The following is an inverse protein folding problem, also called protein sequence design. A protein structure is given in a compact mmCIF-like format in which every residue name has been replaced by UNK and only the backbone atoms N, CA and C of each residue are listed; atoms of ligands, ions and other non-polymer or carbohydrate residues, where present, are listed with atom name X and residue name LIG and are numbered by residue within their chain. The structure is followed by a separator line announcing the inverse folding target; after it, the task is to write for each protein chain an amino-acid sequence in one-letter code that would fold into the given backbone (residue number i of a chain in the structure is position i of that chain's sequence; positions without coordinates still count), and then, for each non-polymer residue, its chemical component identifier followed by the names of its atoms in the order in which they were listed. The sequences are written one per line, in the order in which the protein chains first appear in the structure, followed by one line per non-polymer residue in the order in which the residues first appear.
data_IF_666342645871
#
_entry.id   IF_666342645871
#
_cell.length_a   1.000
_cell.length_b   1.000
_cell.length_c   1.000
_cell.angle_alpha   90.00
_cell.angle_beta   90.00
_cell.angle_gamma   90.00
#
_symmetry.space_group_name_H-M   'P 1'
#
loop_
_entity.id
_entity.type
_entity.pdbx_description
1 polymer ?
#
# COMPACT_ATOMS: atom_id res chain seq x y z
N UNK A 1 -22.00 23.21 -13.16
CA UNK A 1 -23.49 22.90 -12.38
C UNK A 1 -23.36 21.01 -13.06
N UNK A 2 -23.15 21.02 -14.08
CA UNK A 2 -23.22 19.60 -14.02
C UNK A 2 -22.34 18.40 -13.33
N UNK A 3 -21.20 18.91 -12.99
CA UNK A 3 -20.46 17.93 -11.68
C UNK A 3 -21.19 18.24 -10.55
N UNK A 4 -22.08 19.03 -9.92
CA UNK A 4 -23.05 19.12 -8.93
C UNK A 4 -24.25 18.68 -8.79
N UNK A 5 -24.26 18.10 -10.17
CA UNK A 5 -25.96 17.04 -10.41
C UNK A 5 -25.23 15.87 -10.59
N UNK A 6 -24.26 15.67 -10.81
CA UNK A 6 -23.73 13.72 -10.85
C UNK A 6 -23.61 13.20 -9.64
N UNK A 7 -23.29 14.55 -8.13
CA UNK A 7 -22.95 14.16 -6.76
C UNK A 7 -24.60 13.64 -6.35
N UNK A 8 -25.65 14.57 -7.18
CA UNK A 8 -27.19 13.99 -6.17
C UNK A 8 -27.68 12.65 -6.73
N UNK A 9 -26.99 11.86 -8.05
CA UNK A 9 -27.37 10.69 -8.22
C UNK A 9 -26.91 9.72 -7.73
N UNK A 10 -25.78 9.95 -7.54
CA UNK A 10 -24.87 8.25 -6.55
C UNK A 10 -25.40 8.48 -5.24
N UNK A 11 -25.19 7.08 -4.92
CA UNK A 11 -25.32 7.02 -3.16
C UNK A 11 -24.43 6.89 -2.95
N UNK A 12 -24.14 7.68 -1.79
CA UNK A 12 -22.89 8.87 -1.09
C UNK A 12 -22.12 7.69 -0.43
N UNK A 13 -21.27 7.89 -0.10
CA UNK A 13 -19.88 7.20 0.39
C UNK A 13 -19.96 6.56 1.41
N UNK A 14 -21.08 7.28 2.55
CA UNK A 14 -21.34 6.85 4.10
C UNK A 14 -22.71 6.14 3.74
N UNK A 15 -23.29 5.76 2.47
CA UNK A 15 -24.03 4.75 2.26
C UNK A 15 -24.11 3.36 1.99
N UNK A 16 -22.87 3.52 1.33
CA UNK A 16 -21.78 2.46 1.24
C UNK A 16 -21.10 1.70 2.32
N UNK A 17 -20.05 2.46 3.36
CA UNK A 17 -19.62 2.07 4.48
C UNK A 17 -20.85 1.65 5.30
N UNK A 18 -22.04 2.16 5.31
CA UNK A 18 -23.45 1.85 6.29
C UNK A 18 -23.83 0.62 5.76
N UNK A 19 -23.70 -0.07 4.36
CA UNK A 19 -24.47 -0.89 3.48
C UNK A 19 -22.98 -2.26 4.05
N UNK A 20 -21.75 -1.96 4.40
CA UNK A 20 -20.84 -2.64 4.67
C UNK A 20 -20.52 -2.85 6.38
N UNK A 21 -20.97 -2.25 7.20
CA UNK A 21 -20.85 -2.49 8.40
C UNK A 21 -19.30 -1.85 8.37
N UNK A 22 -18.56 -0.94 7.46
CA UNK A 22 -17.12 -0.53 7.82
C UNK A 22 -17.14 0.69 7.22
N UNK A 23 -15.91 1.78 7.91
CA UNK A 23 -15.44 2.40 6.88
C UNK A 23 -14.05 2.66 6.04
N UNK A 24 -14.01 2.86 4.80
CA UNK A 24 -12.85 2.51 3.82
C UNK A 24 -12.22 3.02 4.38
N UNK A 25 -10.75 2.65 4.32
CA UNK A 25 -8.94 3.45 4.29
C UNK A 25 -8.37 3.03 3.84
N UNK A 26 -7.56 3.78 3.29
CA UNK A 26 -6.06 3.21 2.71
C UNK A 26 -4.97 2.69 3.36
N UNK A 27 -4.26 1.26 3.13
CA UNK A 27 -3.04 1.13 4.21
C UNK A 27 -2.54 1.14 3.04
N UNK A 28 -1.26 1.94 3.31
CA UNK A 28 -0.10 1.77 2.53
C UNK A 28 1.17 1.60 2.50
N UNK A 29 1.29 0.21 2.32
CA UNK A 29 2.90 0.01 2.80
C UNK A 29 4.12 0.09 1.90
N UNK A 30 5.02 1.18 1.79
CA UNK A 30 5.97 1.49 1.52
C UNK A 30 7.59 0.69 2.28
N UNK A 31 8.44 0.36 1.58
CA UNK A 31 10.31 -0.46 1.99
C UNK A 31 10.53 -0.68 0.75
N UNK A 32 11.46 -1.52 0.79
CA UNK A 32 12.87 -2.11 0.73
C UNK A 32 12.00 -3.70 -0.72
N UNK A 33 12.29 -3.83 -1.59
CA UNK A 33 11.96 -5.65 -1.90
C UNK A 33 12.61 -6.42 -1.32
N UNK A 34 12.12 -7.67 -0.53
CA UNK A 34 11.95 -8.40 0.19
C UNK A 34 11.80 -7.99 2.03
N UNK A 35 11.60 -6.58 1.93
CA UNK A 35 10.90 -5.98 3.63
C UNK A 35 9.87 -7.31 4.66
N UNK A 36 9.39 -7.54 3.62
CA UNK A 36 7.82 -8.29 4.21
C UNK A 36 6.57 -7.76 3.96
N UNK A 37 6.64 -6.68 3.10
CA UNK A 37 5.37 -5.90 2.73
C UNK A 37 4.65 -7.03 2.19
N UNK A 38 4.17 -7.43 0.95
CA UNK A 38 2.80 -8.50 0.41
C UNK A 38 2.77 -9.62 1.91
N UNK A 39 4.22 -10.36 2.55
CA UNK A 39 3.35 -11.26 3.75
C UNK A 39 2.70 -10.67 4.97
N UNK A 40 2.87 -9.03 5.16
CA UNK A 40 2.08 -9.03 6.04
C UNK A 40 0.81 -8.08 5.60
N UNK A 41 0.78 -7.65 4.55
CA UNK A 41 -0.55 -7.40 3.99
C UNK A 41 -1.55 -8.50 3.31
N UNK A 42 -1.24 -9.97 3.31
CA UNK A 42 -1.87 -11.12 3.16
C UNK A 42 -2.62 -11.67 4.80
N UNK A 43 -1.18 -10.95 5.47
CA UNK A 43 -1.77 -11.44 6.77
C UNK A 43 -3.16 -10.16 8.00
N UNK A 44 -2.65 -9.46 7.55
CA UNK A 44 -3.96 -8.42 7.55
C UNK A 44 -4.98 -8.64 7.33
N UNK A 45 -4.93 -8.59 5.58
CA UNK A 45 -6.18 -9.46 5.04
C UNK A 45 -7.14 -10.25 5.41
N UNK A 46 -6.34 -11.39 5.87
CA UNK A 46 -6.85 -12.20 6.58
C UNK A 46 -7.26 -11.68 7.74
N UNK A 47 -6.97 -11.77 8.95
CA UNK A 47 -7.29 -11.44 9.56
C UNK A 47 -8.60 -10.17 9.85
N UNK A 48 -8.52 -9.09 9.05
CA UNK A 48 -9.59 -8.17 8.60
C UNK A 48 -10.71 -8.86 8.40
N UNK A 49 -10.92 -10.12 7.26
CA UNK A 49 -11.64 -11.07 7.04
C UNK A 49 -12.28 -11.68 7.59
N UNK A 50 -11.61 -12.36 8.68
CA UNK A 50 -12.32 -13.16 10.28
C UNK A 50 -13.09 -12.31 10.99
N UNK A 51 -13.05 -10.89 10.92
CA UNK A 51 -13.48 -9.95 11.31
C UNK A 51 -15.23 -9.50 10.84
N UNK A 52 -15.27 -10.25 9.61
CA UNK A 52 -16.10 -9.83 8.52
C UNK A 52 -16.18 -8.46 7.65
N UNK A 53 -14.66 -8.40 7.94
CA UNK A 53 -14.22 -7.00 7.09
C UNK A 53 -14.16 -7.01 5.64
N UNK A 54 -14.46 -6.33 5.03
CA UNK A 54 -14.13 -6.29 3.18
C UNK A 54 -13.11 -5.50 2.59
N UNK A 55 -11.87 -6.01 2.25
CA UNK A 55 -10.93 -5.55 2.10
C UNK A 55 -10.59 -5.70 0.48
N UNK A 56 -9.51 -5.21 0.26
CA UNK A 56 -8.75 -5.21 -1.29
C UNK A 56 -7.11 -5.31 -0.87
N UNK A 57 -5.95 -6.48 -1.38
CA UNK A 57 -4.81 -5.95 -1.93
C UNK A 57 -4.63 -5.59 -3.17
N UNK A 58 -3.87 -4.34 -3.18
CA UNK A 58 -3.27 -4.16 -4.31
C UNK A 58 -1.61 -4.56 -4.21
N UNK A 59 -1.21 -5.73 -4.77
CA UNK A 59 0.14 -5.45 -5.10
C UNK A 59 0.77 -5.71 -6.36
N UNK A 60 2.19 -5.57 -5.97
CA UNK A 60 3.24 -5.17 -7.61
C UNK A 60 3.24 -5.65 -8.51
N UNK A 61 3.11 -7.12 -8.11
CA UNK A 61 3.06 -8.17 -9.62
C UNK A 61 2.33 -8.19 -10.08
N UNK A 62 0.91 -8.03 -9.20
CA UNK A 62 -0.57 -8.68 -9.98
C UNK A 62 -0.68 -7.07 -10.10
N UNK A 63 -0.53 -5.94 -10.07
CA UNK A 63 -0.93 -4.66 -11.01
C UNK A 63 -0.08 -4.76 -12.34
N UNK A 64 1.18 -5.10 -11.97
CA UNK A 64 2.42 -4.96 -13.13
C UNK A 64 2.19 -6.15 -14.28
N UNK A 65 1.14 -7.17 -13.91
CA UNK A 65 0.96 -8.37 -14.72
C UNK A 65 -0.59 -7.73 -15.80
N UNK A 66 -0.88 -6.44 -14.99
CA UNK A 66 -2.74 -6.33 -15.68
C UNK A 66 -2.30 -4.86 -15.73
N UNK A 67 -2.88 -3.93 -14.81
CA UNK A 67 -3.30 -2.67 -15.59
C UNK A 67 -1.93 -1.73 -15.61
N UNK A 68 -0.89 -2.27 -15.21
CA UNK A 68 0.30 -1.26 -15.65
C UNK A 68 1.58 -2.41 -16.27
N UNK A 69 1.00 -3.30 -17.23
CA UNK A 69 1.98 -4.06 -17.80
C UNK A 69 2.64 -3.27 -18.82
N UNK A 70 1.86 -2.19 -19.36
CA UNK A 70 2.77 -1.20 -20.54
C UNK A 70 3.67 -0.41 -19.71
N UNK A 71 3.74 -0.45 -18.64
CA UNK A 71 5.21 0.25 -17.75
C UNK A 71 6.41 -0.21 -17.56
N UNK A 72 7.38 0.17 -17.70
CA UNK A 72 8.86 -0.40 -17.64
C UNK A 72 9.46 0.00 -15.57
N UNK A 73 10.84 0.42 -15.86
CA UNK A 73 11.41 1.06 -14.38
C UNK A 73 11.87 2.35 -14.63
N UNK A 74 11.37 3.00 -15.80
CA UNK A 74 12.43 4.65 -15.49
C UNK A 74 11.67 4.99 -14.26
N UNK A 75 11.68 6.70 -13.60
CA UNK A 75 11.19 7.26 -12.96
C UNK A 75 10.23 7.47 -13.03
N UNK A 76 10.01 8.16 -14.22
CA UNK A 76 8.36 8.15 -14.87
C UNK A 76 7.38 7.05 -14.87
N UNK A 77 7.64 5.78 -15.56
CA UNK A 77 7.17 4.77 -14.91
C UNK A 77 6.88 4.40 -13.64
N UNK A 78 7.67 4.64 -12.71
CA UNK A 78 7.04 4.45 -11.12
C UNK A 78 6.57 5.46 -11.03
N UNK A 79 6.75 7.09 -11.52
CA UNK A 79 5.58 7.75 -10.76
C UNK A 79 4.34 7.47 -11.58
N UNK A 80 4.32 7.04 -12.73
CA UNK A 80 2.73 6.83 -13.29
C UNK A 80 2.33 5.48 -12.95
N UNK A 81 3.02 4.33 -12.29
CA UNK A 81 2.41 3.31 -11.57
C UNK A 81 2.28 3.55 -10.45
N UNK A 82 2.57 3.97 -9.71
CA UNK A 82 2.20 5.04 -8.02
C UNK A 82 0.36 5.53 -8.47
N UNK A 83 0.61 6.68 -9.50
CA UNK A 83 -0.36 7.33 -9.75
C UNK A 83 -1.20 6.30 -9.83
N UNK A 84 -1.59 5.83 -11.09
CA UNK A 84 -2.54 4.94 -11.43
C UNK A 84 -3.37 4.11 -10.08
N UNK A 85 -2.33 3.45 -9.29
CA UNK A 85 -2.61 2.92 -8.43
C UNK A 85 -3.42 3.37 -7.01
N UNK A 86 -2.88 4.70 -6.83
CA UNK A 86 -3.51 5.32 -6.46
C UNK A 86 -4.90 6.02 -6.49
N UNK A 87 -5.61 6.09 -7.81
CA UNK A 87 -6.49 6.69 -9.07
C UNK A 87 -7.75 5.27 -8.55
N UNK A 88 -6.93 3.86 -8.65
CA UNK A 88 -7.31 2.39 -8.27
C UNK A 88 -8.16 2.26 -6.93
N UNK A 89 -7.34 2.90 -5.84
CA UNK A 89 -7.50 2.78 -4.53
C UNK A 89 -8.71 3.70 -4.22
N UNK A 90 -8.30 4.76 -4.58
CA UNK A 90 -9.78 5.51 -4.38
C UNK A 90 -10.81 5.30 -4.96
N UNK A 91 -11.53 4.60 -6.05
CA UNK A 91 -12.70 4.11 -6.66
C UNK A 91 -13.18 2.86 -5.66
N UNK A 92 -12.12 1.80 -4.67
CA UNK A 92 -12.55 1.00 -3.68
C UNK A 92 -12.91 1.42 -2.46
N UNK A 93 -11.63 2.73 -2.18
CA UNK A 93 -12.19 3.45 -0.80
C UNK A 93 -13.96 3.86 -1.06
N UNK A 94 -14.21 5.10 -2.37
CA UNK A 94 -15.48 5.15 -2.52
C UNK A 94 -16.26 4.34 -2.57
N UNK A 95 -16.14 2.98 -2.95
CA UNK A 95 -17.04 2.27 -2.90
C UNK A 95 -17.19 1.22 -1.36
N UNK A 96 -16.21 1.18 -0.23
CA UNK A 96 -16.65 1.47 0.87
C UNK A 96 -15.45 0.41 1.57
N UNK A 97 -14.57 0.10 0.48
CA UNK A 97 -13.41 -1.05 0.48
C UNK A 97 -12.31 -0.61 1.22
N UNK A 98 -12.39 -1.17 2.19
CA UNK A 98 -10.34 -1.04 2.38
C UNK A 98 -9.66 -1.64 1.35
N UNK A 99 -8.33 -0.56 1.58
CA UNK A 99 -7.51 -1.10 0.53
C UNK A 99 -6.29 -1.21 1.53
N UNK A 100 -5.68 -2.22 0.86
CA UNK A 100 -4.38 -2.09 1.15
C UNK A 100 -3.64 -2.19 -0.24
N UNK A 101 -2.50 -1.96 0.22
CA UNK A 101 -1.43 -1.68 -1.02
C UNK A 101 0.15 -1.75 -0.72
N UNK A 102 0.87 -2.76 -1.24
CA UNK A 102 2.38 -3.01 -0.89
C UNK A 102 2.70 -2.62 -2.21
N UNK A 103 3.61 -1.62 -2.09
CA UNK A 103 4.50 -1.29 -3.18
C UNK A 103 5.83 -1.06 -2.64
N UNK A 104 6.64 -0.70 -3.30
CA UNK A 104 8.12 -0.42 -3.12
C UNK A 104 8.00 1.72 -2.68
N UNK A 105 7.46 2.20 -3.56
CA UNK A 105 7.36 4.04 -3.56
C UNK A 105 8.24 4.79 -2.81
N UNK A 106 9.55 4.63 -3.47
CA UNK A 106 10.92 4.75 -2.69
C UNK A 106 10.77 6.65 -2.51
N UNK A 107 10.49 7.50 -2.97
CA UNK A 107 10.69 8.92 -2.80
C UNK A 107 9.15 9.40 -1.90
N UNK A 108 9.65 10.31 -1.31
CA UNK A 108 8.15 11.37 -0.37
C UNK A 108 7.40 11.83 -1.51
N UNK A 109 7.59 12.12 -2.53
CA UNK A 109 6.47 12.74 -3.34
C UNK A 109 5.92 11.91 -4.03
N UNK A 110 6.29 10.64 -4.61
CA UNK A 110 5.25 10.15 -5.24
C UNK A 110 3.91 9.84 -3.96
N UNK A 111 4.80 9.33 -2.60
CA UNK A 111 4.16 8.85 -1.77
C UNK A 111 2.93 10.00 -1.58
N UNK A 112 3.29 11.40 -1.07
CA UNK A 112 2.38 12.54 -1.04
C UNK A 112 1.75 12.14 -2.10
N UNK A 113 1.68 12.42 -3.53
CA UNK A 113 0.69 12.60 -4.71
C UNK A 113 -0.19 11.39 -4.49
N UNK A 114 0.46 9.77 -4.05
CA UNK A 114 -0.86 8.94 -3.71
C UNK A 114 -1.50 9.13 -2.82
N UNK A 115 -1.29 10.27 -1.56
CA UNK A 115 -1.99 10.92 -0.31
C UNK A 115 -2.90 11.95 -0.81
N UNK A 116 -2.51 12.23 -1.76
CA UNK A 116 -3.25 13.65 -2.00
C UNK A 116 -4.86 13.19 -3.29
N UNK A 117 -3.97 12.11 -4.23
CA UNK A 117 -5.08 11.42 -5.06
C UNK A 117 -5.92 11.16 -3.75
N UNK A 118 -5.91 9.91 -3.09
CA UNK A 118 -6.78 9.08 -2.00
C UNK A 118 -7.77 10.11 -1.36
N UNK A 119 -6.77 10.69 -0.46
CA UNK A 119 -7.19 11.77 0.67
C UNK A 119 -6.93 11.58 1.69
N UNK A 120 -5.93 12.54 2.41
CA UNK A 120 -4.89 12.57 3.39
C UNK A 120 -5.70 11.89 4.81
N UNK A 121 -7.13 12.18 4.79
CA UNK A 121 -7.50 11.37 6.00
C UNK A 121 -7.68 10.22 6.46
N UNK A 122 -8.07 9.26 4.71
CA UNK A 122 -8.18 7.76 4.69
C UNK A 122 -6.64 7.00 4.20
N UNK A 123 -5.47 8.02 4.63
CA UNK A 123 -4.31 7.46 3.81
C UNK A 123 -3.49 7.04 5.19
N UNK A 124 -2.99 6.09 5.44
CA UNK A 124 -2.31 5.56 6.52
C UNK A 124 -1.17 4.87 5.79
N UNK A 125 -0.17 5.63 5.60
CA UNK A 125 1.20 4.98 5.42
C UNK A 125 2.25 4.13 6.69
N UNK A 126 2.49 3.03 6.02
CA UNK A 126 2.73 1.90 6.83
C UNK A 126 4.96 1.76 6.07
N UNK A 127 5.55 2.19 7.00
CA UNK A 127 6.66 1.65 6.77
C UNK A 127 7.78 0.54 6.92
N UNK A 128 7.83 -0.48 6.38
CA UNK A 128 8.64 -1.57 6.50
C UNK A 128 10.12 -1.34 6.70
N UNK A 129 10.50 -0.92 7.53
CA UNK A 129 12.15 -0.44 7.94
C UNK A 129 13.04 -1.39 7.85
N UNK A 130 12.86 -2.52 7.19
CA UNK A 130 13.40 -3.64 7.20
C UNK A 130 14.90 -3.36 7.23
N UNK A 131 15.97 -3.35 7.56
CA UNK A 131 17.36 -3.23 6.96
C UNK A 131 18.08 -3.61 5.97
N UNK A 132 18.40 -3.29 4.88
CA UNK A 132 18.92 -3.53 3.70
C UNK A 132 19.70 -4.50 3.48
N UNK A 133 20.53 -5.02 4.30
CA UNK A 133 21.29 -5.96 4.92
C UNK A 133 20.29 -7.52 5.00
N UNK A 134 19.26 -7.15 5.70
CA UNK A 134 18.44 -8.19 6.05
C UNK A 134 17.67 -8.65 4.83
N UNK A 135 17.29 -7.51 3.60
CA UNK A 135 16.35 -7.71 2.49
C UNK A 135 17.39 -8.68 1.97
N UNK A 136 18.72 -8.09 1.47
CA UNK A 136 19.45 -9.28 0.74
C UNK A 136 19.44 -10.57 1.22
N UNK A 137 19.90 -10.64 2.35
CA UNK A 137 19.97 -11.86 3.04
C UNK A 137 18.92 -12.82 2.52
N UNK A 138 17.43 -12.48 2.39
CA UNK A 138 16.26 -12.72 2.16
C UNK A 138 16.09 -13.35 0.91
N UNK A 139 16.08 -12.39 -0.11
CA UNK A 139 16.86 -11.87 -1.24
C UNK A 139 15.33 -13.25 -1.80
N UNK A 140 14.29 -13.35 -1.77
CA UNK A 140 13.42 -14.21 -2.31
C UNK A 140 12.90 -14.61 -3.57
N UNK A 141 13.36 -13.14 -4.41
CA UNK A 141 13.21 -13.33 -5.98
C UNK A 141 14.46 -13.30 -6.77
N UNK A 142 15.27 -13.40 -5.82
CA UNK A 142 16.74 -13.20 -6.53
C UNK A 142 17.14 -12.05 -7.41
N UNK A 143 16.56 -10.99 -6.70
CA UNK A 143 16.55 -9.46 -7.50
C UNK A 143 17.56 -8.90 -6.76
N UNK A 144 18.25 -8.94 -5.85
CA UNK A 144 19.22 -8.49 -5.02
C UNK A 144 20.93 -9.27 -6.20
N UNK A 145 20.92 -9.96 -5.60
CA UNK A 145 21.84 -10.93 -6.49
C UNK A 145 22.09 -10.32 -7.89
N UNK A 146 20.69 -10.15 -8.81
CA UNK A 146 20.77 -9.58 -10.31
C UNK A 146 21.27 -8.12 -9.80
N UNK A 147 20.71 -7.01 -9.21
CA UNK A 147 21.00 -5.56 -8.80
C UNK A 147 22.32 -6.06 -8.72
N UNK A 148 22.82 -6.73 -7.58
CA UNK A 148 24.73 -6.40 -7.72
C UNK A 148 25.30 -7.00 -8.71
N UNK A 149 24.95 -8.05 -9.55
CA UNK A 149 25.70 -8.60 -10.82
C UNK A 149 25.63 -7.35 -12.19
N UNK A 150 25.11 -5.79 -11.58
CA UNK A 150 24.46 -4.88 -12.75
C UNK A 150 23.72 -5.24 -13.61
N UNK A 151 22.99 -6.66 -13.83
CA UNK A 151 21.64 -7.08 -14.83
C UNK A 151 20.64 -6.52 -14.56
N UNK A 152 20.20 -5.64 -13.12
CA UNK A 152 19.09 -4.68 -13.54
C UNK A 152 19.65 -3.42 -12.52
N UNK A 153 18.97 -2.36 -13.47
CA UNK A 153 19.43 -1.39 -13.52
C UNK A 153 18.85 -0.35 -12.71
N UNK A 154 18.93 0.44 -12.10
CA UNK A 154 17.96 1.23 -10.83
C UNK A 154 17.14 0.88 -9.94
N UNK A 155 18.08 -0.51 -9.36
CA UNK A 155 17.44 -1.16 -8.24
C UNK A 155 17.46 -0.05 -7.01
N UNK A 156 16.08 0.03 -6.59
CA UNK A 156 15.64 0.88 -4.88
C UNK A 156 16.28 0.27 -4.27
N UNK A 157 17.34 0.67 -3.24
CA UNK A 157 18.07 0.09 -2.09
C UNK A 157 19.82 -0.30 -2.85
N UNK A 158 20.29 -0.27 -3.94
CA UNK A 158 21.64 -0.57 -4.41
C UNK A 158 21.82 0.13 -5.71
N UNK A 159 21.34 0.87 -6.54
CA UNK A 159 21.82 1.59 -7.61
C UNK A 159 20.84 2.91 -8.04
N UNK A 160 19.53 3.02 -6.82
CA UNK A 160 19.04 3.84 -6.86
C UNK A 160 18.69 4.06 -5.41
N UNK A 161 18.01 5.07 -4.80
CA UNK A 161 17.80 5.58 -3.37
C UNK A 161 16.55 5.03 -3.53
N UNK A 162 16.17 4.95 -1.89
CA UNK A 162 15.06 5.16 -1.19
C UNK A 162 15.35 5.82 0.35
N UNK A 163 13.91 6.72 -0.03
CA UNK A 163 13.96 7.73 1.35
C UNK A 163 12.45 7.01 1.86
N UNK A 164 12.95 7.47 3.56
CA UNK A 164 12.28 6.98 4.69
C UNK A 164 11.27 7.84 4.37
N UNK A 165 10.06 7.19 4.75
CA UNK A 165 8.56 8.43 5.27
C UNK A 165 9.37 9.38 6.54
N UNK A 166 8.84 10.45 6.12
CA UNK A 166 8.65 11.91 7.04
C UNK A 166 8.12 11.44 8.70
N UNK A 167 6.87 10.61 7.71
CA UNK A 167 5.87 11.08 9.10
C UNK A 167 5.05 9.61 8.98
N UNK A 168 5.51 8.51 8.97
CA UNK A 168 4.68 7.41 8.55
C UNK A 168 3.44 7.04 9.74
N UNK A 169 2.66 6.52 9.25
CA UNK A 169 1.52 6.10 10.44
C UNK A 169 2.08 4.62 11.18
N UNK A 170 2.67 4.07 10.89
CA UNK A 170 3.39 2.73 11.56
C UNK A 170 4.50 2.41 10.81
N UNK A 171 5.58 2.38 11.80
CA UNK A 171 6.86 1.39 11.58
C UNK A 171 7.04 0.57 12.05
N UNK A 172 7.46 -0.70 10.99
CA UNK A 172 7.45 -1.85 11.50
C UNK A 172 8.59 -2.53 10.68
N UNK A 173 9.92 -3.27 11.75
CA UNK A 173 11.15 -3.92 11.31
C UNK A 173 10.66 -5.57 11.64
N UNK A 174 10.63 -6.30 10.32
CA UNK A 174 10.57 -7.46 10.19
C UNK A 174 11.93 -8.24 10.47
N UNK A 175 12.34 -7.61 11.16
CA UNK A 175 13.74 -8.23 11.51
C UNK A 175 13.68 -8.63 12.91
N UNK A 176 12.98 -7.51 13.30
CA UNK A 176 12.78 -7.68 14.90
C UNK A 176 11.49 -8.38 15.22
N UNK A 177 10.82 -8.10 14.71
CA UNK A 177 9.12 -8.24 14.94
C UNK A 177 8.56 -9.76 13.83
N UNK A 178 7.87 -10.73 14.76
CA UNK A 178 7.23 -11.83 14.16
C UNK A 178 6.24 -10.91 13.32
N UNK A 179 5.76 -12.06 12.12
CA UNK A 179 4.32 -11.62 11.37
C UNK A 179 3.10 -11.56 12.42
N UNK A 180 2.84 -12.19 13.41
CA UNK A 180 2.23 -12.26 14.51
C UNK A 180 1.98 -10.62 15.00
N UNK A 181 3.03 -10.36 15.78
CA UNK A 181 3.29 -9.09 16.38
C UNK A 181 3.10 -7.82 15.26
N UNK A 182 3.42 -7.45 13.96
CA UNK A 182 3.64 -6.55 13.37
C UNK A 182 2.01 -6.67 12.39
N UNK A 183 1.65 -7.82 12.55
CA UNK A 183 -0.49 -7.69 12.29
C UNK A 183 -1.02 -7.18 13.26
N UNK A 184 -0.45 -7.39 14.47
CA UNK A 184 -1.12 -6.71 15.98
C UNK A 184 -1.00 -5.72 15.50
N UNK A 185 -0.43 -5.37 15.81
CA UNK A 185 0.36 -3.42 15.76
C UNK A 185 -0.56 -2.35 14.74
N UNK A 186 -0.69 -3.51 13.51
CA UNK A 186 -1.68 -2.94 12.49
C UNK A 186 -3.24 -3.30 12.64
N UNK A 187 -3.51 -3.82 13.80
CA UNK A 187 -4.82 -3.92 13.84
C UNK A 187 -5.56 -2.82 14.73
N UNK A 188 -4.27 -2.63 15.89
CA UNK A 188 -4.55 -2.01 16.71
C UNK A 188 -4.84 0.21 16.01
N UNK A 189 -3.66 -0.01 15.26
CA UNK A 189 -3.81 1.57 14.24
C UNK A 189 -5.17 1.21 13.88
N UNK A 190 -5.36 0.38 13.00
CA UNK A 190 -6.44 0.44 11.94
C UNK A 190 -8.34 -0.03 12.54
N UNK A 191 -8.16 -0.36 13.35
CA UNK A 191 -9.73 -1.07 13.66
C UNK A 191 -10.25 -0.13 14.36
N UNK A 192 -9.80 0.87 15.45
CA UNK A 192 -10.25 2.27 15.60
C UNK A 192 -10.85 3.10 14.42
N UNK A 193 -10.39 3.09 13.49
CA UNK A 193 -10.96 3.90 12.05
C UNK A 193 -11.85 3.36 11.32
N UNK A 194 -11.84 1.89 10.88
CA UNK A 194 -12.51 1.14 9.97
C UNK A 194 -13.74 0.71 10.88
N UNK A 195 -13.60 0.31 12.07
CA UNK A 195 -15.32 -0.17 12.53
C UNK A 195 -16.24 0.66 13.00
N UNK A 196 -17.55 0.96 12.16
CA UNK A 196 -18.39 1.32 12.49
C UNK A 196 -19.23 1.14 14.21
N UNK A 197 -18.88 2.18 14.97
CA UNK A 197 -19.51 2.19 16.62
C UNK A 197 -21.37 2.00 16.12
N UNK A 198 -21.90 0.66 16.39
CA UNK A 198 -23.52 0.27 16.25
C UNK A 198 -24.00 1.40 17.42
#
# INVERSE_FOLDING_TARGET
KAIRRQRQMCIRDRDKEGLLGQHSVMIWFTGLSGSGKSTIAIALERELHKRGLLCRILDGDNIRSGINNNLGFTEADRVENIRRIAEVSKLFIDSGIITIAAFISPNNDIREMAANIIGQEDFYEVYVSTPLTECERRDVKGLYAKARRGEIKNFTGISAPFEAPLHPALTLDTSKLSLEESVNQLLDLILPKIQIKK
#
